data_IF_240099060484
#
_entry.id   IF_240099060484
#
_cell.length_a   1.000
_cell.length_b   1.000
_cell.length_c   1.000
_cell.angle_alpha   90.00
_cell.angle_beta   90.00
_cell.angle_gamma   90.00
#
_symmetry.space_group_name_H-M   'P 1'
#
loop_
_entity.id
_entity.type
_entity.pdbx_description
1 polymer ?
#
# COMPACT_ATOMS: atom_id res chain seq x y z
N UNK A 1 3.43 31.65 16.83
CA UNK A 1 3.07 30.43 17.42
C UNK A 1 1.96 29.60 17.43
N UNK A 2 2.17 28.84 16.91
CA UNK A 2 1.26 27.59 17.03
C UNK A 2 -0.13 27.58 16.12
N UNK A 3 -0.29 26.88 15.57
CA UNK A 3 -0.94 25.87 15.14
C UNK A 3 -2.57 25.39 15.12
N UNK A 4 -3.46 25.82 14.00
CA UNK A 4 -4.11 24.53 13.87
C UNK A 4 -4.39 23.80 12.41
N UNK A 5 -4.08 22.66 12.48
CA UNK A 5 -4.69 21.77 11.34
C UNK A 5 -6.10 21.29 11.10
N UNK A 6 -6.66 21.65 10.32
CA UNK A 6 -7.64 21.10 9.24
C UNK A 6 -7.26 20.42 7.63
N UNK A 7 -7.15 19.46 7.21
CA UNK A 7 -8.08 18.96 5.99
C UNK A 7 -8.59 17.63 6.13
N UNK A 8 -9.13 17.15 6.97
CA UNK A 8 -10.16 16.12 6.85
C UNK A 8 -11.20 16.41 6.64
N UNK A 9 -12.04 16.67 4.81
CA UNK A 9 -13.33 16.63 4.99
C UNK A 9 -13.91 16.67 3.61
N UNK A 10 -14.62 16.18 2.74
CA UNK A 10 -15.41 16.16 2.39
C UNK A 10 -15.39 16.35 0.80
N UNK A 11 -15.94 15.22 -0.29
CA UNK A 11 -16.10 16.09 -1.40
C UNK A 11 -17.44 16.65 -1.78
N UNK A 12 -17.89 17.23 -1.35
CA UNK A 12 -19.01 18.30 -1.87
C UNK A 12 -19.35 19.63 -2.07
N UNK A 13 -18.57 20.49 -1.14
CA UNK A 13 -18.38 21.85 -1.50
C UNK A 13 -17.37 22.65 -2.77
N UNK A 14 -17.74 21.70 -3.93
CA UNK A 14 -16.69 21.66 -5.24
C UNK A 14 -17.24 23.26 -5.79
N UNK A 15 -18.29 23.68 -5.88
CA UNK A 15 -18.90 24.66 -6.52
C UNK A 15 -18.85 26.49 -5.99
N UNK A 16 -17.71 27.14 -7.05
CA UNK A 16 -17.98 28.59 -6.77
C UNK A 16 -16.20 28.80 -5.83
N UNK A 17 -15.48 28.75 -6.56
CA UNK A 17 -14.07 30.13 -6.83
C UNK A 17 -13.60 29.79 -7.84
N UNK A 18 -13.33 31.14 -8.75
CA UNK A 18 -13.18 30.93 -9.91
C UNK A 18 -11.30 31.02 -9.69
N UNK A 19 -10.90 29.61 -9.96
CA UNK A 19 -9.66 29.83 -9.66
C UNK A 19 -9.17 30.42 -11.26
N UNK A 20 -7.46 31.28 -10.41
CA UNK A 20 -6.89 32.03 -11.79
C UNK A 20 -6.09 30.56 -12.80
N UNK A 21 -5.75 31.20 -13.67
CA UNK A 21 -5.38 30.18 -14.87
C UNK A 21 -4.38 29.55 -14.91
N UNK A 22 -4.36 29.00 -13.68
CA UNK A 22 -2.07 28.12 -13.56
C UNK A 22 -2.86 26.72 -14.52
N UNK A 23 -2.50 26.54 -15.86
CA UNK A 23 -2.86 25.44 -16.62
C UNK A 23 -1.32 24.72 -16.23
N UNK A 24 -2.00 24.05 -15.14
CA UNK A 24 -1.51 22.89 -14.41
C UNK A 24 -1.15 21.69 -15.91
N UNK A 25 0.10 22.10 -16.20
CA UNK A 25 0.48 20.73 -17.29
C UNK A 25 0.71 19.35 -16.50
N UNK A 26 -0.78 18.63 -16.42
CA UNK A 26 -0.39 17.91 -15.47
C UNK A 26 0.33 16.84 -16.85
N UNK A 27 1.14 16.03 -16.93
CA UNK A 27 1.85 15.30 -17.43
C UNK A 27 1.47 14.26 -16.77
N UNK A 28 0.49 13.21 -17.62
CA UNK A 28 -0.40 11.70 -17.18
C UNK A 28 1.27 10.90 -16.10
N UNK A 29 1.46 10.98 -15.40
CA UNK A 29 2.40 9.63 -14.92
C UNK A 29 1.59 8.57 -14.77
N UNK A 30 2.44 7.72 -15.72
CA UNK A 30 2.33 6.23 -15.54
C UNK A 30 2.47 5.87 -14.77
N UNK A 31 1.87 4.67 -14.06
CA UNK A 31 2.05 3.57 -13.19
C UNK A 31 1.79 2.79 -13.46
N UNK A 32 2.93 1.26 -12.94
CA UNK A 32 2.97 0.34 -13.21
C UNK A 32 2.42 -0.33 -11.73
N UNK A 33 1.41 -1.40 -11.60
CA UNK A 33 1.25 -2.05 -10.30
C UNK A 33 1.31 -3.16 -10.68
N UNK A 34 2.12 -3.65 -9.65
CA UNK A 34 2.17 -4.86 -9.15
C UNK A 34 1.60 -6.04 -7.73
N UNK A 35 0.95 -7.08 -7.82
CA UNK A 35 0.24 -7.66 -6.76
C UNK A 35 0.72 -8.98 -6.84
N UNK A 36 1.34 -9.26 -5.29
CA UNK A 36 1.92 -10.44 -4.98
C UNK A 36 1.21 -11.32 -3.96
N UNK A 37 1.09 -12.50 -4.10
CA UNK A 37 0.54 -13.34 -2.40
C UNK A 37 1.70 -14.05 -2.04
N UNK A 38 1.92 -13.34 -0.70
CA UNK A 38 2.64 -14.02 0.20
C UNK A 38 2.07 -15.49 1.06
N UNK A 39 2.83 -16.60 1.08
CA UNK A 39 1.81 -17.18 1.81
C UNK A 39 2.95 -17.66 2.63
N UNK A 40 3.19 -18.34 4.23
CA UNK A 40 4.00 -18.88 4.80
C UNK A 40 3.79 -19.86 4.90
N UNK A 41 5.09 -20.92 4.57
CA UNK A 41 5.13 -22.20 4.48
C UNK A 41 5.00 -22.99 6.22
N UNK A 42 3.76 -23.36 6.33
CA UNK A 42 3.71 -24.34 7.29
C UNK A 42 2.49 -25.05 7.92
N UNK A 43 2.61 -26.11 8.01
CA UNK A 43 1.81 -26.84 8.99
C UNK A 43 1.26 -25.91 10.13
N UNK A 44 0.13 -25.41 10.42
CA UNK A 44 -0.29 -24.98 11.29
C UNK A 44 0.18 -24.87 12.62
N UNK A 45 0.99 -23.95 12.41
CA UNK A 45 1.79 -23.31 13.55
C UNK A 45 1.69 -22.45 14.28
N UNK A 46 1.82 -22.69 16.41
CA UNK A 46 0.86 -21.78 17.20
C UNK A 46 1.07 -20.02 16.68
N UNK A 47 0.07 -19.68 16.87
CA UNK A 47 -0.02 -18.25 16.36
C UNK A 47 0.79 -16.83 15.91
N UNK A 48 2.06 -16.90 17.17
CA UNK A 48 3.38 -16.66 17.56
C UNK A 48 4.11 -16.82 16.58
N UNK A 49 4.56 -17.86 15.75
CA UNK A 49 5.47 -18.18 14.87
C UNK A 49 5.32 -18.26 13.73
N UNK A 50 3.50 -17.89 13.38
CA UNK A 50 3.42 -17.36 12.24
C UNK A 50 3.54 -16.11 11.77
N UNK A 51 3.73 -15.09 12.64
CA UNK A 51 3.46 -13.45 12.06
C UNK A 51 4.91 -12.91 12.14
N UNK A 52 6.18 -14.11 13.04
CA UNK A 52 7.41 -13.95 12.84
C UNK A 52 7.76 -14.26 11.31
N UNK A 53 7.44 -15.08 10.70
CA UNK A 53 7.82 -15.91 9.89
C UNK A 53 7.09 -14.83 8.48
N UNK A 54 6.10 -14.46 8.93
CA UNK A 54 5.52 -13.44 7.82
C UNK A 54 6.24 -11.86 7.79
N UNK A 55 6.53 -11.38 8.80
CA UNK A 55 7.39 -10.27 8.94
C UNK A 55 8.82 -10.61 8.43
N UNK A 56 9.29 -11.67 8.09
CA UNK A 56 10.37 -12.46 7.97
C UNK A 56 10.26 -12.01 6.12
N UNK A 57 9.19 -12.69 5.65
CA UNK A 57 8.92 -12.67 4.19
C UNK A 57 8.52 -11.24 3.57
N UNK A 58 8.09 -10.69 4.67
CA UNK A 58 7.95 -9.21 3.98
C UNK A 58 8.39 -8.33 3.78
N UNK A 59 9.39 -8.81 4.90
CA UNK A 59 10.64 -7.70 4.49
C UNK A 59 11.84 -8.06 3.84
N UNK A 60 12.24 -9.08 3.28
CA UNK A 60 12.63 -9.38 2.45
C UNK A 60 12.34 -9.20 1.13
N UNK A 61 10.94 -9.11 0.48
CA UNK A 61 10.28 -9.28 -0.43
C UNK A 61 10.42 -7.56 -0.90
N UNK A 62 10.00 -6.54 0.34
CA UNK A 62 9.84 -5.14 0.44
C UNK A 62 11.61 -5.15 -0.41
N UNK A 63 12.50 -5.12 0.43
CA UNK A 63 13.87 -4.98 -0.22
C UNK A 63 14.58 -5.19 -1.29
N UNK A 64 13.64 -6.51 -2.00
CA UNK A 64 14.11 -7.03 -3.03
C UNK A 64 13.29 -5.96 -3.93
N UNK A 65 12.08 -5.61 -3.97
CA UNK A 65 11.54 -4.87 -4.78
C UNK A 65 11.70 -3.58 -5.03
N UNK A 66 12.15 -2.89 -3.47
CA UNK A 66 12.64 -1.12 -2.94
C UNK A 66 13.95 -1.33 -4.40
N UNK A 67 15.13 -1.88 -4.39
CA UNK A 67 16.00 -2.02 -5.52
C UNK A 67 15.31 -2.13 -6.91
N UNK A 68 14.77 -2.66 -7.20
CA UNK A 68 13.85 -2.52 -8.32
C UNK A 68 12.81 -1.51 -8.93
N UNK A 69 13.11 -0.20 -7.85
CA UNK A 69 12.24 1.24 -7.87
C UNK A 69 10.54 0.60 -7.48
N UNK A 70 10.08 -0.25 -7.15
CA UNK A 70 8.83 -0.74 -6.53
C UNK A 70 8.59 0.11 -5.20
N UNK A 71 7.65 0.70 -4.90
CA UNK A 71 6.87 1.06 -3.78
C UNK A 71 5.99 0.10 -3.52
N UNK A 72 5.88 -0.46 -1.81
CA UNK A 72 4.96 -0.68 -1.38
C UNK A 72 3.49 0.16 -1.18
N UNK A 73 2.23 0.10 -1.65
CA UNK A 73 1.26 0.70 -1.31
C UNK A 73 0.44 -0.11 -0.54
N UNK A 74 0.25 -0.96 -0.58
CA UNK A 74 -0.70 -1.74 0.19
C UNK A 74 -0.54 -3.16 0.55
N UNK A 75 -0.76 -3.51 1.65
CA UNK A 75 -0.44 -5.30 2.46
C UNK A 75 -2.49 -5.63 2.94
N UNK A 76 -2.91 -6.45 2.33
CA UNK A 76 -4.42 -7.13 2.45
C UNK A 76 -4.32 -8.14 2.70
N UNK A 77 -4.17 -8.71 4.24
CA UNK A 77 -4.39 -9.90 5.06
C UNK A 77 -5.52 -10.72 4.79
N UNK A 78 -5.13 -12.10 4.34
CA UNK A 78 -6.30 -12.91 4.27
C UNK A 78 -6.37 -13.95 5.12
N UNK A 79 -7.35 -14.00 5.77
CA UNK A 79 -8.11 -14.45 7.17
C UNK A 79 -8.83 -16.18 6.44
N UNK A 80 -8.71 -17.23 7.05
CA UNK A 80 -9.45 -18.27 6.99
C UNK A 80 -10.50 -17.98 8.11
N UNK A 81 -11.23 -19.02 8.07
CA UNK A 81 -12.96 -18.81 8.56
C UNK A 81 -12.33 -19.03 10.11
N UNK A 82 -11.48 -19.68 10.45
CA UNK A 82 -11.30 -20.02 11.86
C UNK A 82 -10.39 -18.67 12.67
N UNK A 83 -9.88 -17.29 11.87
CA UNK A 83 -9.45 -16.27 12.46
C UNK A 83 -7.72 -16.42 11.91
N UNK A 84 -6.66 -17.30 11.19
CA UNK A 84 -5.94 -17.60 11.54
C UNK A 84 -5.24 -16.82 10.14
N UNK A 85 -4.30 -16.01 10.05
CA UNK A 85 -4.10 -15.18 8.59
C UNK A 85 -3.20 -16.62 7.92
N UNK A 86 -3.52 -16.64 6.65
CA UNK A 86 -3.40 -17.80 5.73
C UNK A 86 -2.43 -16.88 4.39
N UNK A 87 -2.75 -15.64 4.18
CA UNK A 87 -1.78 -15.36 2.98
C UNK A 87 -2.10 -13.95 3.11
N UNK A 88 -1.11 -13.01 2.47
CA UNK A 88 -1.03 -11.62 2.24
C UNK A 88 -1.17 -11.21 0.90
N UNK A 89 -1.59 -10.43 0.70
CA UNK A 89 -1.72 -10.11 -0.93
C UNK A 89 -1.20 -8.55 -0.41
N UNK A 90 -0.10 -8.33 -1.40
CA UNK A 90 0.84 -7.06 -1.45
C UNK A 90 1.08 -6.24 -2.81
N UNK A 91 0.50 -5.07 -2.60
CA UNK A 91 0.75 -4.70 -4.04
C UNK A 91 2.01 -3.55 -4.10
N UNK A 92 2.79 -3.45 -5.29
CA UNK A 92 3.27 -2.52 -5.21
C UNK A 92 2.74 -1.61 -6.48
N UNK A 93 3.42 -0.35 -6.41
CA UNK A 93 3.81 0.82 -8.09
C UNK A 93 4.96 1.00 -8.40
N UNK A 94 5.24 1.33 -9.18
CA UNK A 94 6.37 1.62 -10.00
C UNK A 94 5.96 3.05 -11.12
N UNK A 95 6.81 4.46 -11.00
CA UNK A 95 6.81 5.13 -12.43
C UNK A 95 7.30 4.33 -13.53
N UNK A 96 6.23 4.48 -14.59
CA UNK A 96 6.43 4.45 -16.15
C UNK A 96 7.09 5.48 -16.54
N UNK A 97 8.67 4.70 -16.58
CA UNK A 97 9.29 6.12 -17.48
C UNK A 97 8.59 5.89 -18.79
#
# INVERSE_FOLDING_TARGET
>A
MTVCKFYGSRAKDFFAYPLPSFRYLMFPMKYEYKSISLTPDGIRVKGDDITEKLAMLINDECNNYSKDGWRLISIIPSLRSEGAVVRLLVTFERESI
#
